data_IF_638560581093
#
_entry.id   IF_638560581093
#
_cell.length_a   1.000
_cell.length_b   1.000
_cell.length_c   1.000
_cell.angle_alpha   90.00
_cell.angle_beta   90.00
_cell.angle_gamma   90.00
#
_symmetry.space_group_name_H-M   'P 1'
#
loop_
_entity.id
_entity.type
_entity.pdbx_description
1 polymer ?
#
# COMPACT_ATOMS: atom_id res chain seq x y z
N UNK A 1 -6.03 14.61 13.07
CA UNK A 1 -4.82 14.14 12.89
C UNK A 1 -5.32 13.64 11.38
N UNK A 2 -5.00 14.42 10.82
CA UNK A 2 -5.21 14.07 9.02
C UNK A 2 -4.48 13.03 8.26
N UNK A 3 -4.83 11.79 8.65
CA UNK A 3 -4.65 10.49 8.43
C UNK A 3 -4.76 10.36 6.52
N UNK A 4 -3.70 10.71 6.42
CA UNK A 4 -3.06 10.61 4.83
C UNK A 4 -3.14 9.13 4.50
N UNK A 5 -3.28 8.83 3.29
CA UNK A 5 -3.65 7.33 2.84
C UNK A 5 -2.10 6.84 3.15
N UNK A 6 -1.12 7.59 2.59
CA UNK A 6 0.49 7.41 3.11
C UNK A 6 0.39 6.50 4.52
N UNK A 7 -0.04 7.38 5.32
CA UNK A 7 0.64 6.90 7.44
C UNK A 7 -0.23 5.78 7.16
N UNK A 8 -1.83 5.85 7.06
CA UNK A 8 -2.62 4.23 6.68
C UNK A 8 -1.66 3.32 6.35
N UNK A 9 -1.18 3.19 4.88
CA UNK A 9 -0.47 2.48 4.32
C UNK A 9 0.82 1.56 4.41
N UNK A 10 1.03 2.94 5.68
CA UNK A 10 2.53 2.63 6.01
C UNK A 10 2.64 1.71 7.96
N UNK A 11 1.63 2.59 8.20
CA UNK A 11 1.31 1.78 9.34
C UNK A 11 0.69 0.13 9.30
N UNK A 12 0.24 0.27 8.64
CA UNK A 12 -0.33 -1.28 8.05
C UNK A 12 0.95 -2.23 7.54
N UNK A 13 1.50 -1.30 6.84
CA UNK A 13 2.78 -2.56 6.33
C UNK A 13 4.04 -2.98 7.90
N UNK A 14 4.22 -1.24 8.67
CA UNK A 14 4.69 -2.16 9.71
C UNK A 14 3.93 -2.74 10.76
N UNK A 15 2.58 -2.86 11.07
CA UNK A 15 2.26 -3.77 12.06
C UNK A 15 2.13 -5.03 11.48
N UNK A 16 1.75 -5.23 10.13
CA UNK A 16 1.94 -6.65 9.23
C UNK A 16 3.06 -7.63 8.89
N UNK A 17 3.86 -6.52 8.36
CA UNK A 17 5.06 -6.60 7.69
C UNK A 17 6.33 -6.99 8.47
N UNK A 18 6.25 -5.94 9.35
CA UNK A 18 7.74 -5.75 10.27
C UNK A 18 7.47 -5.86 12.02
N UNK A 19 6.78 -6.38 11.72
CA UNK A 19 5.59 -6.83 14.12
C UNK A 19 5.74 -5.60 14.25
N UNK A 20 5.04 -4.13 13.72
CA UNK A 20 5.80 -3.10 14.88
C UNK A 20 6.83 -2.52 15.02
N UNK A 21 7.99 -3.01 14.08
CA UNK A 21 9.55 -2.69 14.04
C UNK A 21 9.27 -1.55 13.82
N UNK A 22 9.76 -0.41 14.21
CA UNK A 22 9.88 1.32 13.26
C UNK A 22 11.19 1.49 13.22
N UNK A 23 11.99 1.10 13.78
CA UNK A 23 13.70 1.02 13.40
C UNK A 23 14.16 0.98 12.06
N UNK A 24 13.52 0.20 11.10
CA UNK A 24 13.51 -0.16 9.65
C UNK A 24 12.70 1.44 9.09
N UNK A 25 13.89 2.21 8.77
CA UNK A 25 13.39 3.42 7.83
C UNK A 25 12.95 3.04 6.75
N UNK A 26 11.20 2.79 6.68
CA UNK A 26 10.29 3.22 5.34
C UNK A 26 10.55 4.28 4.65
N UNK A 27 11.40 4.32 3.63
CA UNK A 27 10.75 5.43 2.73
C UNK A 27 9.78 5.48 1.53
N UNK A 28 9.59 6.27 1.81
CA UNK A 28 8.79 6.54 0.43
C UNK A 28 8.60 6.05 -0.82
N UNK A 29 9.69 5.59 -1.38
CA UNK A 29 10.52 5.51 -2.59
C UNK A 29 10.94 3.83 -2.47
N UNK A 30 11.39 3.48 -1.40
CA UNK A 30 11.86 2.34 -0.98
C UNK A 30 10.83 1.13 -1.77
N UNK A 31 11.55 -0.28 -2.26
CA UNK A 31 11.17 -0.86 -2.68
C UNK A 31 10.79 -2.17 -1.68
N UNK A 32 10.02 -2.20 -1.22
CA UNK A 32 9.36 -3.31 -0.46
C UNK A 32 9.25 -4.99 -1.16
N UNK A 33 9.59 -5.11 -2.01
CA UNK A 33 9.97 -6.73 -2.46
C UNK A 33 11.10 -6.53 -2.49
N UNK A 34 12.41 -5.70 -2.82
CA UNK A 34 13.45 -5.88 -2.75
C UNK A 34 14.03 -5.65 -1.98
N UNK A 35 13.82 -4.41 -0.81
CA UNK A 35 13.95 -5.23 0.39
C UNK A 35 13.23 -6.20 1.41
N UNK A 36 12.98 -7.08 0.54
CA UNK A 36 12.33 -8.27 1.27
C UNK A 36 11.26 -7.78 2.65
N UNK A 37 10.28 -6.23 2.54
CA UNK A 37 9.50 -6.48 3.51
C UNK A 37 8.22 -6.80 2.92
N UNK A 38 7.61 -7.11 1.90
CA UNK A 38 6.84 -7.86 1.18
C UNK A 38 6.75 -8.77 0.84
N UNK A 39 6.43 -10.30 0.41
CA UNK A 39 6.49 -11.08 -0.55
C UNK A 39 5.28 -11.46 -1.41
N UNK A 40 5.37 -12.37 -2.30
CA UNK A 40 4.20 -12.37 -3.11
C UNK A 40 2.63 -12.59 -2.46
N UNK A 41 2.33 -13.26 -1.23
CA UNK A 41 1.93 -13.56 -0.70
C UNK A 41 1.23 -12.00 0.70
N UNK A 42 2.04 -11.16 0.63
CA UNK A 42 2.49 -9.77 1.16
C UNK A 42 1.15 -9.07 0.52
N UNK A 43 1.55 -9.04 -0.72
CA UNK A 43 0.80 -7.80 -1.93
C UNK A 43 -0.52 -8.29 -1.64
N UNK A 44 -1.12 -9.35 -1.71
CA UNK A 44 -3.08 -10.00 -1.81
C UNK A 44 -2.94 -9.53 -0.77
N UNK A 45 -2.81 -9.58 0.72
CA UNK A 45 -3.11 -8.94 2.26
C UNK A 45 -2.81 -7.33 1.60
N UNK A 46 -2.33 -6.80 0.94
CA UNK A 46 -1.86 -5.42 1.29
C UNK A 46 -3.49 -4.96 0.52
N UNK A 47 -3.11 -5.52 -0.79
CA UNK A 47 -4.65 -5.47 -1.56
C UNK A 47 -6.04 -5.67 -1.23
N UNK A 48 -6.20 -6.45 -0.15
CA UNK A 48 -7.44 -6.80 1.04
C UNK A 48 -7.68 -5.39 1.42
N UNK A 49 -6.50 -5.10 2.00
CA UNK A 49 -6.78 -4.42 3.09
C UNK A 49 -7.07 -2.71 2.71
N UNK A 50 -6.40 -2.80 1.13
CA UNK A 50 -6.73 -1.82 0.48
C UNK A 50 -8.47 -1.39 0.05
N UNK A 51 -8.73 -2.65 -0.81
CA UNK A 51 -9.87 -2.73 -0.89
C UNK A 51 -10.98 -2.11 -0.26
N UNK A 52 -10.94 -3.01 1.04
CA UNK A 52 -11.60 -2.76 2.57
C UNK A 52 -11.75 -1.30 3.22
N UNK A 53 -10.39 -0.82 3.32
CA UNK A 53 -10.80 0.05 4.10
C UNK A 53 -10.84 1.55 2.93
N UNK A 54 -10.66 1.30 1.74
CA UNK A 54 -11.07 2.38 0.86
C UNK A 54 -12.22 2.12 -0.08
N UNK A 55 -12.83 1.10 -0.23
CA UNK A 55 -13.82 0.13 -0.89
C UNK A 55 -13.79 0.72 -2.47
N UNK A 56 -12.55 0.26 -2.72
CA UNK A 56 -11.37 0.21 -4.43
C UNK A 56 -11.87 -0.83 -4.66
N UNK A 57 -11.90 -1.48 -6.00
CA UNK A 57 -11.40 -2.65 -6.67
C UNK A 57 -9.78 -2.61 -7.50
N UNK A 58 -8.77 -3.38 -6.90
CA UNK A 58 -7.84 -3.81 -7.60
C UNK A 58 -8.06 -5.00 -8.40
N UNK A 59 -7.90 -4.18 -9.50
CA UNK A 59 -7.56 -5.76 -10.96
C UNK A 59 -6.55 -6.43 -10.47
N UNK A 60 -6.57 -7.69 -10.95
CA UNK A 60 -5.20 -8.69 -10.99
C UNK A 60 -3.80 -7.83 -11.74
N UNK A 61 -4.34 -7.06 -13.34
CA UNK A 61 -3.61 -6.22 -14.02
C UNK A 61 -2.81 -4.83 -13.39
N UNK A 62 -3.45 -4.39 -12.12
CA UNK A 62 -2.99 -3.33 -11.17
C UNK A 62 -2.27 -3.93 -10.43
N UNK A 63 -1.96 -4.81 -10.12
CA UNK A 63 -1.20 -6.20 -9.04
C UNK A 63 -0.16 -6.30 -9.72
N UNK A 64 0.93 -5.16 -9.75
CA UNK A 64 1.94 -5.08 -10.48
C UNK A 64 2.71 -4.24 -9.40
N UNK A 65 4.50 -4.87 -8.96
CA UNK A 65 5.12 -3.93 -8.32
C UNK A 65 5.44 -2.52 -9.16
N UNK A 66 5.16 -2.41 -10.35
CA UNK A 66 5.12 -0.54 -10.66
C UNK A 66 3.79 0.20 -9.63
N UNK A 67 2.67 -0.67 -9.72
CA UNK A 67 1.78 0.38 -8.15
C UNK A 67 1.81 0.05 -6.75
N UNK A 68 2.53 -1.07 -6.56
CA UNK A 68 2.44 -1.99 -5.11
C UNK A 68 4.10 -2.32 -4.64
N UNK A 69 4.83 -2.08 -5.04
CA UNK A 69 5.76 -1.66 -4.89
C UNK A 69 6.92 -1.20 -3.68
N UNK A 70 6.34 0.02 -3.58
CA UNK A 70 6.32 1.55 -2.63
C UNK A 70 5.47 1.77 -2.62
N UNK A 71 5.55 2.65 -1.22
CA UNK A 71 4.68 3.05 -0.30
C UNK A 71 4.03 4.68 -1.04
N UNK A 72 4.87 5.19 -1.87
CA UNK A 72 4.85 6.37 -3.14
C UNK A 72 3.46 5.85 -3.79
N UNK A 73 3.87 4.54 -4.27
CA UNK A 73 3.22 3.88 -5.70
C UNK A 73 1.94 3.44 -4.97
N UNK A 74 1.86 2.80 -3.97
CA UNK A 74 0.52 2.80 -3.27
C UNK A 74 -0.44 3.43 -2.73
N UNK A 75 0.31 4.49 -2.39
CA UNK A 75 -0.47 6.09 -2.33
C UNK A 75 -1.24 6.54 -3.52
N UNK A 76 -0.86 6.92 -4.81
CA UNK A 76 -0.78 7.52 -5.51
C UNK A 76 -1.61 6.63 -6.49
N UNK A 77 -1.48 5.14 -6.17
CA UNK A 77 -2.24 4.50 -7.06
C UNK A 77 -3.93 4.47 -6.31
N UNK A 78 -3.78 4.39 -4.46
CA UNK A 78 -5.48 4.79 -3.91
C UNK A 78 -6.04 5.58 -4.36
N UNK A 79 -5.21 6.95 -3.85
CA UNK A 79 -5.55 8.22 -4.24
C UNK A 79 -6.44 8.25 -5.89
N UNK A 80 -5.46 8.19 -6.80
CA UNK A 80 -6.15 8.13 -8.19
C UNK A 80 -7.99 6.92 -8.44
N UNK A 81 -7.54 5.79 -7.32
CA UNK A 81 -9.27 5.32 -7.80
C UNK A 81 -10.09 5.86 -6.92
N UNK A 82 -9.53 6.39 -5.52
CA UNK A 82 -10.84 7.00 -4.41
C UNK A 82 -10.82 8.04 -5.66
N UNK A 83 -10.10 8.91 -6.35
CA UNK A 83 -10.68 10.11 -6.81
C UNK A 83 -11.44 9.80 -7.69
N UNK A 84 -11.12 8.56 -8.86
CA UNK A 84 -11.99 8.15 -9.75
C UNK A 84 -13.40 8.35 -9.50
N UNK A 85 -13.62 7.50 -8.66
CA UNK A 85 -15.23 6.86 -7.49
C UNK A 85 -15.59 8.09 -7.04
N UNK A 86 -15.55 9.16 -6.54
CA UNK A 86 -15.83 10.50 -6.57
C UNK A 86 -16.40 11.14 -7.33
N UNK A 87 -15.83 10.77 -8.95
CA UNK A 87 -16.15 12.05 -10.01
C UNK A 87 -17.04 10.94 -10.87
N UNK A 88 -17.78 9.58 -10.42
CA UNK A 88 -19.29 8.93 -10.99
C UNK A 88 -19.98 9.09 -10.72
#
# INVERSE_FOLDING_TARGET
MTDTIRDAVKAFVIENFLFGDTTQALDDVDSFIETGIIDSTGVLELVAFIEDHYGITVADADIVPANLDSLARITDFISLKTASLVAA
#
